data_IF_170093960635
#
_entry.id   IF_170093960635
#
_cell.length_a   1.000
_cell.length_b   1.000
_cell.length_c   1.000
_cell.angle_alpha   90.00
_cell.angle_beta   90.00
_cell.angle_gamma   90.00
#
_symmetry.space_group_name_H-M   'P 1'
#
loop_
_entity.id
_entity.type
_entity.pdbx_description
1 polymer ?
#
# COMPACT_ATOMS: atom_id res chain seq x y z
N UNK A 1 30.89 9.10 -8.88
CA UNK A 1 30.54 7.68 -9.64
C UNK A 1 29.29 7.64 -9.74
N UNK A 2 29.40 7.46 -11.71
CA UNK A 2 28.17 7.11 -12.68
C UNK A 2 27.46 5.73 -12.41
N UNK A 3 26.14 5.72 -12.07
CA UNK A 3 25.54 4.33 -11.96
C UNK A 3 24.40 4.26 -12.72
N UNK A 4 24.25 3.14 -13.68
CA UNK A 4 22.95 3.45 -14.54
C UNK A 4 21.96 1.92 -13.36
N UNK A 5 20.67 2.00 -13.66
CA UNK A 5 19.99 0.99 -13.25
C UNK A 5 18.94 0.39 -14.50
N UNK A 6 18.24 -1.11 -14.27
CA UNK A 6 17.47 -1.22 -15.47
C UNK A 6 16.96 -2.29 -14.92
N UNK A 7 15.46 -1.73 -14.67
CA UNK A 7 14.62 -3.30 -14.40
C UNK A 7 13.67 -3.26 -15.33
N UNK A 8 12.77 -4.44 -15.50
CA UNK A 8 11.91 -4.45 -16.23
C UNK A 8 11.20 -5.59 -14.94
N UNK A 9 9.64 -5.29 -15.24
CA UNK A 9 8.60 -6.53 -14.30
C UNK A 9 7.28 -6.61 -15.65
N UNK A 10 7.31 -7.73 -15.56
CA UNK A 10 6.19 -7.97 -16.68
C UNK A 10 5.56 -9.57 -15.91
N UNK A 11 4.08 -8.58 -15.58
CA UNK A 11 3.26 -9.63 -14.66
C UNK A 11 1.57 -9.90 -15.55
N UNK A 12 1.47 -10.94 -16.14
CA UNK A 12 -0.21 -11.71 -15.95
C UNK A 12 -0.56 -11.76 -14.99
N UNK A 13 -2.07 -11.63 -14.85
CA UNK A 13 -2.86 -10.95 -13.64
C UNK A 13 -3.85 -11.43 -14.10
N UNK A 14 -4.89 -12.34 -13.40
CA UNK A 14 -6.22 -13.44 -13.75
C UNK A 14 -6.92 -12.96 -12.71
N UNK A 15 -8.43 -12.92 -12.76
CA UNK A 15 -9.38 -12.86 -11.53
C UNK A 15 -10.39 -13.69 -11.70
N UNK A 16 -11.13 -14.17 -10.74
CA UNK A 16 -12.48 -14.47 -10.93
C UNK A 16 -13.07 -13.94 -9.82
N UNK A 17 -13.55 -12.59 -9.75
CA UNK A 17 -14.19 -11.66 -9.01
C UNK A 17 -15.52 -12.50 -8.49
N UNK A 18 -16.02 -12.11 -7.26
CA UNK A 18 -17.52 -12.36 -6.67
C UNK A 18 -18.50 -11.66 -7.73
N UNK A 19 -19.38 -12.54 -8.12
CA UNK A 19 -20.66 -12.30 -9.16
C UNK A 19 -21.40 -10.97 -8.53
N UNK A 20 -21.55 -9.69 -9.30
CA UNK A 20 -22.53 -9.04 -8.85
C UNK A 20 -24.00 -9.46 -8.61
N UNK A 21 -24.91 -8.67 -8.01
CA UNK A 21 -25.94 -8.87 -7.64
C UNK A 21 -26.27 -7.84 -8.78
N UNK A 22 -27.32 -8.88 -9.84
CA UNK A 22 -28.53 -7.74 -10.83
C UNK A 22 -29.17 -6.83 -10.51
N UNK A 23 -29.79 -6.33 -9.19
CA UNK A 23 -30.68 -5.47 -8.87
C UNK A 23 -29.54 -4.51 -8.16
N UNK A 24 -28.24 -4.68 -7.94
CA UNK A 24 -27.56 -3.57 -7.42
C UNK A 24 -26.51 -2.44 -8.22
N UNK A 25 -26.32 -3.16 -9.43
CA UNK A 25 -25.66 -2.58 -10.63
C UNK A 25 -25.55 -3.55 -12.14
N UNK A 26 -24.84 -2.90 -12.76
CA UNK A 26 -25.17 -3.08 -14.12
C UNK A 26 -23.94 -4.28 -13.95
N UNK A 27 -24.69 -5.84 -14.46
CA UNK A 27 -23.60 -7.07 -14.94
C UNK A 27 -22.33 -6.74 -15.82
N UNK A 28 -21.43 -6.49 -15.05
CA UNK A 28 -20.07 -6.58 -15.32
C UNK A 28 -19.43 -7.94 -15.63
N UNK A 29 -18.52 -8.69 -16.08
CA UNK A 29 -17.70 -9.85 -16.38
C UNK A 29 -16.76 -10.38 -15.24
N UNK A 30 -17.38 -10.53 -14.19
CA UNK A 30 -16.05 -10.46 -13.35
C UNK A 30 -14.78 -11.61 -13.52
N UNK A 31 -14.92 -12.47 -14.49
CA UNK A 31 -13.17 -13.17 -14.67
C UNK A 31 -12.76 -12.45 -16.14
N UNK A 32 -11.53 -12.52 -15.75
CA UNK A 32 -10.72 -11.69 -16.81
C UNK A 32 -9.19 -11.79 -16.62
N UNK A 33 -8.40 -11.89 -17.45
CA UNK A 33 -6.62 -11.80 -17.07
C UNK A 33 -6.62 -10.79 -18.31
N UNK A 34 -5.77 -9.60 -17.91
CA UNK A 34 -4.67 -8.83 -18.57
C UNK A 34 -3.37 -9.28 -18.19
N UNK A 35 -2.36 -8.13 -19.08
CA UNK A 35 -0.94 -8.05 -18.87
C UNK A 35 -0.68 -6.92 -18.79
N UNK A 36 0.20 -6.84 -18.02
CA UNK A 36 1.04 -5.31 -17.44
C UNK A 36 2.64 -5.91 -17.59
N UNK A 37 3.05 -4.37 -18.76
CA UNK A 37 4.88 -4.34 -18.20
C UNK A 37 5.00 -2.98 -18.32
N UNK A 38 6.09 -2.87 -16.74
CA UNK A 38 6.90 -1.65 -16.40
C UNK A 38 8.28 -2.06 -16.48
N UNK A 39 8.52 -1.02 -17.68
CA UNK A 39 10.24 -0.86 -17.16
C UNK A 39 10.75 0.21 -16.57
N UNK A 40 11.88 0.30 -16.19
CA UNK A 40 12.77 1.55 -14.96
C UNK A 40 14.15 1.46 -15.87
N UNK A 41 14.25 2.80 -16.24
CA UNK A 41 15.61 3.36 -16.74
C UNK A 41 16.42 4.35 -15.87
N UNK A 42 17.30 4.31 -15.40
CA UNK A 42 17.45 5.66 -14.28
C UNK A 42 19.40 5.31 -14.21
N UNK A 43 19.58 6.57 -14.37
CA UNK A 43 20.97 7.35 -13.94
C UNK A 43 21.07 7.99 -12.90
N UNK A 44 22.39 7.95 -11.80
CA UNK A 44 22.27 8.46 -10.80
C UNK A 44 24.24 8.45 -11.32
N UNK A 45 24.47 10.08 -10.57
CA UNK A 45 25.52 10.77 -10.21
C UNK A 45 25.80 10.70 -8.58
N UNK A 46 26.58 9.91 -8.29
CA UNK A 46 27.72 10.11 -6.73
C UNK A 46 28.21 10.80 -6.39
N UNK A 47 28.57 11.83 -5.48
CA UNK A 47 29.49 12.71 -5.52
C UNK A 47 29.86 12.72 -3.69
N UNK A 48 30.69 13.35 -3.21
CA UNK A 48 31.19 13.46 -2.02
C UNK A 48 30.27 14.19 -0.95
N UNK A 49 29.51 15.21 -1.93
CA UNK A 49 28.70 16.36 -1.02
C UNK A 49 27.40 15.73 -1.85
N UNK A 50 27.24 15.73 -3.32
CA UNK A 50 25.80 15.67 -4.00
C UNK A 50 25.32 14.52 -4.99
N UNK A 51 24.53 14.06 -4.96
CA UNK A 51 24.07 13.02 -5.97
C UNK A 51 22.97 13.70 -6.69
N UNK A 52 22.77 12.66 -7.96
CA UNK A 52 22.17 13.50 -8.81
C UNK A 52 21.24 11.91 -9.04
N UNK A 53 20.17 11.91 -9.06
CA UNK A 53 18.90 10.80 -9.88
C UNK A 53 18.57 11.28 -10.81
N UNK A 54 18.15 10.57 -11.85
CA UNK A 54 17.00 10.67 -12.59
C UNK A 54 16.47 9.13 -13.28
N UNK A 55 15.10 8.75 -13.42
CA UNK A 55 14.81 7.55 -13.94
C UNK A 55 13.50 7.97 -14.68
N UNK A 56 13.34 7.53 -15.94
CA UNK A 56 12.36 6.99 -16.64
C UNK A 56 11.75 5.83 -16.66
N UNK A 57 10.01 5.76 -16.50
CA UNK A 57 9.21 4.38 -16.01
C UNK A 57 8.31 4.11 -17.72
N UNK A 58 8.61 3.20 -18.34
CA UNK A 58 7.56 2.84 -19.55
C UNK A 58 6.37 1.83 -19.04
N UNK A 59 4.99 2.33 -19.06
CA UNK A 59 4.31 1.22 -18.35
C UNK A 59 3.33 0.60 -19.50
N UNK A 60 3.55 0.00 -19.72
CA UNK A 60 2.55 -0.86 -21.03
C UNK A 60 1.16 -1.66 -20.40
N UNK A 61 0.21 -1.82 -20.71
CA UNK A 61 -0.97 -3.20 -19.86
C UNK A 61 -2.20 -3.10 -21.17
N UNK A 62 -2.46 -4.47 -21.28
CA UNK A 62 -3.55 -5.33 -23.02
C UNK A 62 -4.52 -5.96 -22.09
N UNK A 63 -4.90 -6.37 -22.48
CA UNK A 63 -6.48 -7.02 -22.33
C UNK A 63 -6.75 -5.77 -21.11
N UNK A 64 -7.33 -5.09 -20.69
CA UNK A 64 -7.67 -4.72 -19.71
C UNK A 64 -9.44 -4.85 -19.66
N UNK A 65 -10.15 -5.30 -19.03
CA UNK A 65 -11.74 -5.84 -19.10
C UNK A 65 -12.48 -4.28 -18.77
N UNK A 66 -13.73 -4.44 -19.84
CA UNK A 66 -14.20 -3.08 -21.03
C UNK A 66 -15.94 -3.28 -20.09
N UNK A 67 -16.04 -4.45 -19.03
CA UNK A 67 -16.86 -4.45 -18.54
C UNK A 67 -17.13 -4.97 -16.58
N UNK A 68 -15.93 -5.18 -16.63
CA UNK A 68 -15.59 -5.87 -15.11
C UNK A 68 -16.37 -4.72 -13.77
N UNK A 69 -17.02 -3.99 -14.14
CA UNK A 69 -18.03 -2.90 -13.50
C UNK A 69 -18.96 -3.35 -12.60
N UNK A 70 -18.86 -4.07 -11.55
CA UNK A 70 -19.88 -4.07 -10.34
C UNK A 70 -20.15 -2.87 -9.58
N UNK A 71 -20.89 -3.45 -8.07
CA UNK A 71 -21.06 -2.01 -7.47
C UNK A 71 -19.40 -1.24 -7.06
N UNK A 72 -18.92 -1.16 -7.87
CA UNK A 72 -17.18 -0.51 -7.70
C UNK A 72 -16.59 -1.34 -8.62
N UNK A 73 -15.27 -1.28 -8.78
CA UNK A 73 -14.15 -2.01 -9.84
C UNK A 73 -14.31 -3.52 -9.39
N UNK A 74 -14.36 -4.39 -10.46
CA UNK A 74 -13.95 -5.67 -9.76
C UNK A 74 -12.75 -6.26 -9.56
N UNK A 75 -11.89 -5.97 -8.98
CA UNK A 75 -10.60 -6.18 -8.86
C UNK A 75 -9.42 -5.03 -9.66
N UNK A 76 -8.22 -5.38 -9.78
CA UNK A 76 -7.38 -4.06 -10.25
C UNK A 76 -7.21 -3.76 -11.83
N UNK A 77 -7.68 -5.17 -12.64
CA UNK A 77 -8.00 -4.59 -14.18
C UNK A 77 -9.00 -3.52 -14.54
N UNK A 78 -10.35 -3.70 -13.53
CA UNK A 78 -11.09 -2.63 -13.77
C UNK A 78 -10.46 -1.18 -13.22
N UNK A 79 -9.91 -1.07 -12.40
CA UNK A 79 -9.74 0.21 -12.10
C UNK A 79 -8.65 0.89 -13.22
N UNK A 80 -7.88 0.19 -13.60
CA UNK A 80 -7.15 0.49 -14.55
C UNK A 80 -8.09 0.87 -15.99
N UNK A 81 -8.82 0.09 -16.19
CA UNK A 81 -10.09 0.29 -17.32
C UNK A 81 -10.74 1.51 -16.65
N UNK A 82 -11.06 1.34 -15.37
CA UNK A 82 -12.17 2.95 -15.28
C UNK A 82 -11.14 4.06 -15.31
N UNK A 83 -9.86 4.00 -14.97
CA UNK A 83 -8.94 5.26 -14.89
C UNK A 83 -8.56 5.73 -16.83
N UNK A 84 -8.02 4.55 -16.97
CA UNK A 84 -7.80 5.10 -18.64
C UNK A 84 -8.98 5.62 -20.03
N UNK A 85 -10.27 4.35 -19.75
CA UNK A 85 -10.80 4.36 -20.57
C UNK A 85 -10.81 3.23 -22.11
N UNK A 86 -9.58 2.28 -21.66
CA UNK A 86 -9.00 1.55 -22.73
C UNK A 86 -8.96 0.03 -22.25
N UNK A 87 -9.02 -0.70 -23.43
CA UNK A 87 -8.80 -2.34 -22.74
C UNK A 87 -7.13 -2.07 -22.65
N UNK A 88 -6.10 -1.20 -23.81
CA UNK A 88 -4.97 -1.44 -23.50
C UNK A 88 -4.33 0.40 -22.80
N UNK A 89 -3.16 0.50 -22.75
CA UNK A 89 -2.61 1.75 -21.71
C UNK A 89 -1.34 1.40 -22.02
N UNK A 90 -0.60 2.39 -22.35
CA UNK A 90 0.68 2.54 -22.41
C UNK A 90 1.46 4.11 -22.01
N UNK A 91 2.61 4.51 -21.15
CA UNK A 91 2.79 5.36 -21.07
C UNK A 91 4.30 5.64 -20.55
N UNK A 92 5.11 6.81 -21.24
CA UNK A 92 6.04 6.77 -20.60
C UNK A 92 6.29 8.11 -19.28
N UNK A 93 6.59 7.97 -18.59
CA UNK A 93 6.82 9.22 -17.30
C UNK A 93 8.63 9.16 -17.05
N UNK A 94 8.91 10.91 -16.14
CA UNK A 94 9.80 10.56 -15.64
C UNK A 94 9.21 9.95 -14.00
N UNK A 95 10.09 8.84 -13.37
CA UNK A 95 9.36 7.96 -12.53
C UNK A 95 10.70 8.75 -11.16
N UNK A 96 11.61 9.66 -11.04
CA UNK A 96 12.36 10.23 -10.43
C UNK A 96 13.25 10.97 -11.21
N UNK A 97 13.49 12.47 -10.55
CA UNK A 97 14.36 13.28 -10.57
C UNK A 97 14.76 13.80 -9.26
N UNK A 98 15.61 13.74 -8.78
CA UNK A 98 16.54 14.40 -7.50
C UNK A 98 17.80 14.77 -7.11
N UNK A 99 17.95 15.75 -6.46
CA UNK A 99 18.85 16.59 -6.31
C UNK A 99 18.98 16.16 -4.49
N UNK A 100 20.50 16.05 -4.34
CA UNK A 100 20.68 15.17 -2.82
C UNK A 100 21.77 16.31 -2.47
N UNK A 101 21.80 16.81 -1.59
CA UNK A 101 22.91 17.52 -1.04
C UNK A 101 22.93 16.98 0.45
N UNK A 102 24.17 16.17 0.66
CA UNK A 102 24.80 15.50 2.33
C UNK A 102 25.86 16.43 2.23
N UNK A 103 25.92 15.70 3.68
CA UNK A 103 27.30 15.79 4.75
C UNK A 103 26.97 14.79 5.41
N UNK A 104 28.62 14.47 6.52
CA UNK A 104 28.50 13.07 7.41
C UNK A 104 27.21 12.55 8.08
N UNK A 105 26.18 13.82 8.38
CA UNK A 105 25.22 12.82 9.30
C UNK A 105 23.93 13.85 8.57
N UNK A 106 24.15 14.67 7.65
CA UNK A 106 22.49 15.39 7.33
C UNK A 106 22.14 15.15 5.40
N UNK A 107 20.85 15.00 5.10
CA UNK A 107 20.61 15.39 3.68
C UNK A 107 19.46 15.87 3.95
N UNK A 108 19.73 16.87 2.73
CA UNK A 108 18.75 17.17 2.15
C UNK A 108 18.76 17.28 0.21
N UNK A 109 17.02 16.57 0.11
CA UNK A 109 16.82 16.00 -1.30
C UNK A 109 15.77 16.73 -1.49
N UNK A 110 15.73 17.35 -3.10
CA UNK A 110 14.46 18.17 -3.44
C UNK A 110 14.57 17.01 -5.05
N UNK A 111 12.93 17.40 -5.13
CA UNK A 111 12.78 17.10 -6.61
C UNK A 111 11.65 15.55 -6.12
N UNK A 112 11.35 15.40 -7.39
CA UNK A 112 10.55 13.91 -7.55
C UNK A 112 11.01 12.78 -7.42
N UNK A 113 10.58 11.92 -5.92
CA UNK A 113 11.46 11.21 -5.30
C UNK A 113 10.30 10.09 -4.93
N UNK A 114 11.21 9.26 -4.55
CA UNK A 114 10.50 7.68 -3.72
C UNK A 114 10.60 8.63 -2.06
N UNK A 115 9.05 7.94 -1.56
CA UNK A 115 9.14 8.01 -0.46
C UNK A 115 8.46 7.03 0.34
N UNK A 116 8.65 6.43 1.39
CA UNK A 116 7.61 5.61 2.36
C UNK A 116 7.63 5.60 3.65
N UNK A 117 6.94 5.62 4.65
CA UNK A 117 6.77 5.88 6.05
C UNK A 117 6.92 4.44 6.17
N UNK A 118 7.86 4.50 7.83
CA UNK A 118 8.51 3.47 8.26
C UNK A 118 10.22 2.59 7.26
N UNK A 119 10.25 3.61 5.82
CA UNK A 119 11.18 3.14 5.19
C UNK A 119 12.33 4.03 5.34
N UNK A 120 12.47 5.00 6.18
CA UNK A 120 13.17 5.88 6.58
C UNK A 120 14.79 6.03 6.62
N UNK A 121 15.09 4.67 7.67
CA UNK A 121 16.13 4.08 7.85
C UNK A 121 16.29 2.66 7.56
N UNK A 122 17.00 2.38 6.94
CA UNK A 122 18.03 0.67 6.76
C UNK A 122 18.32 0.33 8.19
N UNK A 123 17.80 -0.85 8.71
CA UNK A 123 18.38 -1.60 9.35
C UNK A 123 19.80 -2.48 9.02
N UNK A 124 20.67 -2.55 9.92
CA UNK A 124 22.22 -3.11 9.41
C UNK A 124 21.84 -4.60 9.93
N UNK A 125 20.84 -4.92 10.51
CA UNK A 125 20.55 -6.15 11.35
C UNK A 125 19.03 -7.17 9.52
N UNK A 126 19.52 -7.88 9.13
CA UNK A 126 18.68 -8.37 7.82
C UNK A 126 17.31 -8.67 8.26
N UNK A 127 17.35 -9.36 9.38
CA UNK A 127 16.30 -10.25 9.99
C UNK A 127 15.42 -8.72 10.17
N UNK A 128 15.72 -8.04 11.06
CA UNK A 128 14.73 -6.72 11.16
C UNK A 128 14.67 -5.61 10.60
N UNK A 129 15.60 -5.52 8.97
CA UNK A 129 15.48 -4.92 7.99
C UNK A 129 14.03 -5.42 6.92
N UNK A 130 14.28 -7.05 6.53
CA UNK A 130 13.30 -7.54 6.07
C UNK A 130 11.81 -7.69 6.96
N UNK A 131 11.70 -7.76 8.36
CA UNK A 131 11.06 -7.81 9.43
C UNK A 131 9.92 -6.14 9.18
N UNK A 132 10.63 -5.01 8.73
CA UNK A 132 10.56 -3.81 8.59
C UNK A 132 10.05 -3.80 7.01
N UNK A 133 10.19 -3.98 5.72
CA UNK A 133 9.73 -3.91 4.75
C UNK A 133 8.68 -5.15 4.71
N UNK A 134 8.71 -6.16 5.22
CA UNK A 134 7.07 -6.75 4.93
C UNK A 134 5.81 -5.91 5.87
N UNK A 135 6.15 -5.51 7.35
CA UNK A 135 5.60 -5.36 8.15
C UNK A 135 4.95 -3.73 8.23
N UNK A 136 5.96 -2.91 8.32
CA UNK A 136 6.09 -1.80 8.83
C UNK A 136 6.01 -0.55 7.54
N UNK A 137 6.72 -0.78 6.25
CA UNK A 137 7.00 0.36 5.40
C UNK A 137 5.36 0.49 4.35
N UNK A 138 5.72 1.60 4.60
CA UNK A 138 3.94 2.03 3.27
C UNK A 138 2.82 2.11 4.27
N UNK A 139 2.54 1.74 5.49
CA UNK A 139 1.32 1.83 6.05
C UNK A 139 0.32 3.02 5.69
N UNK A 140 1.29 4.02 5.93
CA UNK A 140 0.54 5.09 5.59
C UNK A 140 0.80 6.10 4.20
N UNK A 141 1.86 6.20 3.79
CA UNK A 141 2.75 6.84 2.60
C UNK A 141 3.54 6.08 1.98
N UNK A 142 3.11 6.11 0.97
CA UNK A 142 3.84 4.57 0.10
C UNK A 142 3.46 5.11 -1.31
N UNK A 143 4.32 4.06 -2.12
CA UNK A 143 4.73 4.26 -4.02
C UNK A 143 3.48 4.01 -4.18
N UNK A 144 2.67 2.89 -3.82
CA UNK A 144 1.50 1.79 -4.27
C UNK A 144 2.69 0.50 -5.40
N UNK A 145 3.24 0.21 -4.58
CA UNK A 145 4.65 0.08 -5.65
C UNK A 145 4.34 -1.53 -6.48
N UNK A 146 2.99 -2.02 -5.79
CA UNK A 146 2.63 -3.13 -6.71
C UNK A 146 1.84 -2.63 -8.34
N UNK A 147 1.06 -1.64 -8.25
CA UNK A 147 0.85 -1.19 -9.15
C UNK A 147 1.74 -0.54 -10.54
N UNK A 148 1.62 -0.72 -11.82
CA UNK A 148 2.35 -0.66 -12.62
C UNK A 148 2.32 0.96 -12.82
N UNK A 149 1.85 1.78 -12.63
CA UNK A 149 2.01 3.11 -12.65
C UNK A 149 2.46 3.60 -11.22
N UNK A 150 2.62 3.23 -10.45
CA UNK A 150 3.16 3.48 -9.26
C UNK A 150 2.62 5.04 -8.93
N UNK A 151 3.09 5.78 -7.56
CA UNK A 151 3.02 7.25 -7.22
C UNK A 151 4.53 7.54 -7.29
N UNK A 152 4.68 8.46 -6.68
CA UNK A 152 5.82 9.37 -6.82
C UNK A 152 5.57 10.81 -6.03
N UNK A 153 6.65 11.70 -4.87
CA UNK A 153 6.33 12.47 -4.34
C UNK A 153 7.37 13.58 -4.95
N UNK A 154 6.55 15.07 -5.20
CA UNK A 154 7.36 16.22 -5.47
C UNK A 154 7.44 17.10 -4.58
N UNK A 155 8.76 17.40 -3.75
CA UNK A 155 8.92 17.99 -2.64
C UNK A 155 10.40 18.18 -2.21
N UNK A 156 10.45 18.32 -1.38
CA UNK A 156 12.04 18.09 -0.21
C UNK A 156 11.63 17.11 1.49
N UNK A 157 12.88 16.58 1.31
CA UNK A 157 13.11 15.86 2.74
C UNK A 157 14.22 16.02 3.08
N UNK A 158 14.48 16.58 4.41
CA UNK A 158 15.14 16.47 5.16
C UNK A 158 15.74 15.37 6.11
N UNK A 159 16.88 14.46 6.01
CA UNK A 159 17.17 13.45 7.29
C UNK A 159 18.53 14.18 7.95
N UNK A 160 18.68 13.87 9.12
CA UNK A 160 19.65 13.70 9.93
C UNK A 160 20.25 12.24 10.84
N UNK A 161 21.28 12.05 10.57
CA UNK A 161 21.65 10.78 11.17
C UNK A 161 22.68 10.63 12.02
N UNK A 162 22.43 10.15 13.18
CA UNK A 162 22.62 10.12 14.53
C UNK A 162 23.11 8.34 14.54
N UNK A 163 24.12 8.12 15.48
CA UNK A 163 24.29 6.63 16.17
C UNK A 163 23.47 6.05 16.23
N UNK A 164 22.46 6.36 17.25
CA UNK A 164 21.51 5.43 17.91
C UNK A 164 19.95 6.49 17.36
N UNK A 165 19.72 7.18 16.56
CA UNK A 165 18.85 7.96 16.35
C UNK A 165 18.81 8.56 14.72
N UNK A 166 17.57 8.36 14.36
CA UNK A 166 17.84 9.24 12.54
C UNK A 166 16.12 10.07 12.78
N UNK A 167 16.52 10.96 12.22
CA UNK A 167 15.54 11.87 12.11
C UNK A 167 15.22 12.31 10.80
N UNK A 168 14.02 11.96 9.71
CA UNK A 168 13.08 12.65 8.83
C UNK A 168 12.30 13.97 9.11
N UNK A 169 12.24 14.81 7.90
CA UNK A 169 11.27 16.16 7.91
C UNK A 169 11.15 15.96 6.22
N UNK A 170 9.61 15.60 5.78
CA UNK A 170 9.48 15.92 4.46
C UNK A 170 8.17 16.50 4.46
N UNK A 171 8.12 17.34 3.01
CA UNK A 171 6.84 18.19 2.79
C UNK A 171 7.04 17.86 1.19
N UNK A 172 5.25 17.52 0.91
CA UNK A 172 5.61 17.02 -0.54
C UNK A 172 4.02 16.87 -0.92
N UNK A 173 4.26 16.95 -2.34
CA UNK A 173 2.83 16.42 -2.63
C UNK A 173 2.66 15.10 -3.64
N UNK A 174 1.96 14.28 -3.78
CA UNK A 174 2.10 13.31 -4.59
C UNK A 174 1.56 13.60 -6.04
N UNK A 175 2.30 12.67 -7.00
CA UNK A 175 1.87 12.70 -8.38
C UNK A 175 0.45 11.57 -8.40
N UNK A 176 -0.12 11.76 -9.19
CA UNK A 176 -1.23 11.17 -10.24
C UNK A 176 -0.62 9.55 -10.33
N UNK A 177 -1.10 8.40 -9.99
CA UNK A 177 -0.61 7.32 -10.54
C UNK A 177 -1.62 6.21 -9.64
N UNK A 178 -1.13 4.95 -9.87
CA UNK A 178 -1.30 3.71 -8.59
C UNK A 178 -2.10 3.33 -10.00
N UNK A 179 -3.64 3.59 -10.35
CA UNK A 179 -4.44 2.50 -11.36
C UNK A 179 -4.45 3.85 -12.19
N UNK A 180 -4.07 5.52 -12.14
CA UNK A 180 -4.30 6.39 -13.19
C UNK A 180 -2.83 6.56 -14.27
N UNK A 181 -3.05 6.74 -15.32
CA UNK A 181 -1.56 7.12 -16.53
C UNK A 181 -1.04 7.96 -16.30
N UNK A 182 -1.39 9.12 -15.78
CA UNK A 182 -1.15 10.53 -15.74
C UNK A 182 0.16 11.13 -14.80
N UNK A 183 0.51 9.65 -14.70
CA UNK A 183 1.73 9.77 -13.41
C UNK A 183 2.92 10.78 -13.49
N UNK A 184 3.24 11.34 -14.56
CA UNK A 184 3.77 13.29 -15.10
C UNK A 184 3.07 13.79 -13.90
N UNK A 185 1.88 14.22 -14.02
CA UNK A 185 1.57 15.18 -13.11
C UNK A 185 1.23 15.08 -11.74
N UNK A 186 1.63 16.04 -11.43
CA UNK A 186 1.64 16.11 -9.78
C UNK A 186 0.07 16.70 -9.15
N UNK A 187 -0.32 16.33 -7.75
CA UNK A 187 -1.44 16.51 -7.51
C UNK A 187 -1.60 18.11 -6.44
N UNK A 188 -1.08 19.32 -6.72
CA UNK A 188 -0.78 20.16 -6.01
C UNK A 188 -1.84 20.12 -4.81
N UNK A 189 -3.09 20.19 -5.22
CA UNK A 189 -4.36 20.25 -4.47
C UNK A 189 -4.13 19.08 -2.88
N UNK A 190 -3.37 17.72 -3.19
CA UNK A 190 -3.31 16.76 -2.09
C UNK A 190 -1.32 17.57 -1.31
N UNK A 191 -1.69 17.62 -0.07
CA UNK A 191 0.05 18.23 0.12
C UNK A 191 0.19 17.54 1.85
N UNK A 192 1.50 16.87 1.63
CA UNK A 192 1.69 16.18 3.23
C UNK A 192 2.58 17.05 3.70
N UNK A 193 2.55 16.93 4.72
CA UNK A 193 4.22 17.23 5.80
C UNK A 193 3.91 16.07 6.56
N UNK A 194 5.06 15.46 6.86
CA UNK A 194 5.62 14.32 7.18
C UNK A 194 6.94 14.44 8.46
N UNK A 195 6.78 14.06 9.29
CA UNK A 195 8.24 13.66 10.76
C UNK A 195 8.13 13.00 11.49
N UNK A 196 9.54 11.89 11.23
CA UNK A 196 9.76 10.83 11.85
C UNK A 196 10.88 10.97 13.17
N UNK A 197 11.12 10.22 14.01
CA UNK A 197 11.84 10.38 15.06
C UNK A 197 12.20 9.15 15.20
N UNK A 198 13.52 8.29 14.93
CA UNK A 198 13.46 6.50 14.70
C UNK A 198 14.74 6.39 16.04
N UNK A 199 14.25 5.72 17.01
CA UNK A 199 15.56 5.60 17.57
C UNK A 199 16.04 3.77 17.23
N UNK A 200 17.05 3.34 17.42
CA UNK A 200 17.80 2.33 16.98
C UNK A 200 18.92 1.67 17.21
N UNK A 201 18.79 0.29 17.55
CA UNK A 201 19.76 -0.29 17.78
C UNK A 201 20.08 -1.75 16.62
N UNK A 202 21.46 -2.44 17.01
CA UNK A 202 21.30 -3.55 15.99
C UNK A 202 20.18 -4.64 16.62
N UNK A 203 18.89 -4.95 17.47
CA UNK A 203 18.30 -6.15 17.53
C UNK A 203 16.86 -5.25 17.23
N UNK A 204 16.80 -3.65 17.25
CA UNK A 204 15.14 -3.12 17.79
C UNK A 204 15.29 -1.93 16.75
N UNK A 205 14.34 -1.36 16.51
CA UNK A 205 13.90 -0.45 16.00
C UNK A 205 12.45 0.13 16.72
N UNK A 206 12.91 1.77 17.11
CA UNK A 206 11.04 2.39 17.73
C UNK A 206 11.12 3.86 16.88
N UNK A 207 9.74 4.09 16.30
CA UNK A 207 9.70 5.06 15.51
C UNK A 207 8.24 6.13 15.96
N UNK A 208 8.53 7.22 16.22
CA UNK A 208 7.65 8.54 16.48
C UNK A 208 7.31 8.97 15.04
N UNK A 209 6.22 8.90 15.20
CA UNK A 209 6.28 9.60 13.58
C UNK A 209 4.52 10.75 13.33
N UNK A 210 4.85 11.87 12.82
CA UNK A 210 3.67 12.65 12.47
C UNK A 210 3.51 13.30 11.10
N UNK A 211 2.27 13.19 10.85
CA UNK A 211 1.71 13.74 9.61
C UNK A 211 0.77 14.84 9.52
N UNK A 212 0.99 15.27 8.43
CA UNK A 212 -0.50 16.67 8.11
C UNK A 212 -0.67 16.37 6.89
N UNK A 213 -2.40 15.70 6.68
CA UNK A 213 -3.06 15.82 5.25
C UNK A 213 -3.84 16.27 4.65
N UNK A 214 -3.70 17.57 3.45
CA UNK A 214 -4.67 18.41 3.74
C UNK A 214 -4.92 17.88 1.80
N UNK A 215 -6.51 17.48 1.31
CA UNK A 215 -7.04 17.24 0.30
C UNK A 215 -7.77 18.70 -0.03
N UNK A 216 -7.73 19.60 -1.29
CA UNK A 216 -8.45 20.25 -1.52
C UNK A 216 -9.32 19.86 -3.29
N UNK A 217 -8.89 18.55 -3.86
CA UNK A 217 -9.27 18.53 -5.21
C UNK A 217 -10.28 19.33 -5.15
N UNK A 218 -10.88 19.19 -6.45
CA UNK A 218 -12.37 19.69 -6.76
C UNK A 218 -12.84 18.67 -7.58
N UNK A 219 -14.46 18.43 -7.06
CA UNK A 219 -15.16 17.72 -7.31
C UNK A 219 -15.34 15.94 -7.33
N UNK A 220 -14.64 15.58 -6.63
CA UNK A 220 -14.36 14.21 -6.33
C UNK A 220 -15.31 13.48 -5.31
N UNK A 221 -16.17 12.68 -5.82
CA UNK A 221 -16.77 11.69 -5.05
C UNK A 221 -16.81 11.46 -3.47
N UNK A 222 -16.31 11.76 -2.66
CA UNK A 222 -16.07 10.99 -0.94
C UNK A 222 -16.78 9.79 -0.97
N UNK A 223 -16.53 8.53 -0.33
CA UNK A 223 -16.83 7.19 -0.36
C UNK A 223 -16.54 7.52 1.02
N UNK A 224 -17.58 7.31 1.69
CA UNK A 224 -17.71 7.09 2.53
C UNK A 224 -19.12 7.03 3.32
N UNK A 225 -19.38 6.56 4.69
CA UNK A 225 -20.66 6.61 5.26
C UNK A 225 -21.26 7.85 5.58
N UNK A 226 -20.65 8.82 5.41
CA UNK A 226 -21.46 10.31 5.87
C UNK A 226 -22.35 10.73 4.85
N UNK A 227 -21.71 11.03 3.61
CA UNK A 227 -22.75 11.49 2.60
C UNK A 227 -21.60 10.79 1.21
N UNK A 228 -22.49 10.69 0.59
CA UNK A 228 -22.39 10.95 -1.24
C UNK A 228 -22.10 12.39 -1.66
N UNK A 229 -20.98 12.83 -1.49
CA UNK A 229 -20.84 14.53 -1.39
C UNK A 229 -19.84 14.33 -3.25
N UNK A 230 -21.23 15.66 -3.98
CA UNK A 230 -20.15 16.09 -5.09
C UNK A 230 -19.75 17.61 -5.12
N UNK A 231 -18.99 17.32 -4.28
CA UNK A 231 -18.51 18.95 -4.12
C UNK A 231 -17.11 18.59 -3.78
N UNK A 232 -16.10 20.42 -3.66
CA UNK A 232 -14.85 19.95 -3.26
C UNK A 232 -14.30 19.16 -2.58
N UNK A 233 -13.37 18.75 -2.22
CA UNK A 233 -12.90 17.96 -1.36
C UNK A 233 -12.17 19.15 -0.26
N UNK A 234 -13.07 19.04 1.11
CA UNK A 234 -12.38 19.58 2.47
C UNK A 234 -12.08 18.13 3.35
N UNK A 235 -10.43 18.24 2.82
CA UNK A 235 -10.14 17.34 4.06
C UNK A 235 -9.13 17.83 4.90
N UNK A 236 -9.41 17.63 6.29
CA UNK A 236 -7.34 18.18 6.92
C UNK A 236 -7.40 17.35 8.06
N UNK A 237 -6.38 16.46 7.60
CA UNK A 237 -5.77 15.49 9.71
C UNK A 237 -4.87 15.61 9.63
N UNK A 238 -4.52 15.77 10.66
CA UNK A 238 -3.35 15.04 11.81
C UNK A 238 -3.19 13.86 11.59
N UNK A 239 -1.80 13.41 11.70
CA UNK A 239 -1.97 11.72 12.40
C UNK A 239 -1.19 11.87 12.97
N UNK A 240 -0.60 10.79 14.61
CA UNK A 240 0.48 10.92 14.96
C UNK A 240 0.52 9.53 15.97
N UNK A 241 1.62 8.68 15.64
CA UNK A 241 1.86 7.80 15.58
C UNK A 241 3.32 7.04 16.62
N UNK A 242 3.36 5.76 16.49
CA UNK A 242 4.86 4.91 17.09
C UNK A 242 5.12 3.49 16.37
N UNK A 243 5.70 3.41 16.20
CA UNK A 243 5.97 1.83 15.96
C UNK A 243 7.40 1.13 16.57
N UNK A 244 7.61 0.34 17.35
CA UNK A 244 7.92 -0.75 17.20
C UNK A 244 8.42 -1.94 16.68
N UNK A 245 9.96 -2.42 16.46
CA UNK A 245 10.26 -3.49 15.72
C UNK A 245 11.63 -4.19 16.25
N UNK A 246 11.48 -5.63 16.79
CA UNK A 246 12.47 -6.05 17.68
C UNK A 246 12.28 -7.45 16.68
N UNK A 247 13.85 -7.81 16.79
CA UNK A 247 14.57 -9.26 16.48
C UNK A 247 15.54 -9.77 17.59
N UNK A 248 15.15 -10.72 18.42
CA UNK A 248 15.78 -11.48 19.24
C UNK A 248 16.39 -12.85 19.26
N UNK A 249 17.32 -12.95 19.11
CA UNK A 249 18.20 -14.69 19.16
C UNK A 249 17.82 -14.91 20.12
N UNK A 250 17.42 -16.65 19.99
CA UNK A 250 17.11 -17.34 20.84
C UNK A 250 17.87 -18.88 20.57
N UNK A 251 17.84 -19.99 21.16
CA UNK A 251 18.80 -20.80 20.92
C UNK A 251 18.82 -21.53 19.70
N UNK A 252 17.89 -21.32 19.11
CA UNK A 252 17.22 -22.26 17.72
C UNK A 252 16.62 -21.43 17.60
N UNK A 253 16.68 -20.40 17.21
CA UNK A 253 16.34 -19.06 15.85
C UNK A 253 16.34 -17.93 16.37
N UNK A 254 15.44 -16.95 16.03
CA UNK A 254 15.02 -15.69 16.55
C UNK A 254 13.49 -15.52 16.98
N UNK A 255 12.99 -15.11 17.55
CA UNK A 255 12.04 -14.18 17.66
C UNK A 255 11.86 -13.13 17.63
N UNK A 256 10.52 -12.49 16.88
CA UNK A 256 10.58 -11.12 16.45
C UNK A 256 9.15 -10.63 17.12
N UNK A 257 8.97 -9.21 16.69
CA UNK A 257 7.86 -8.63 17.32
C UNK A 257 7.11 -7.68 16.69
N UNK A 258 6.25 -7.29 16.14
CA UNK A 258 6.44 -5.93 15.79
C UNK A 258 4.94 -5.38 16.99
N UNK A 259 4.71 -4.12 16.84
CA UNK A 259 3.78 -2.99 17.43
C UNK A 259 3.89 -1.88 16.42
N UNK A 260 3.02 -1.24 16.03
CA UNK A 260 2.42 0.04 15.31
C UNK A 260 0.84 0.43 15.87
N UNK A 261 0.57 1.98 15.87
CA UNK A 261 -0.25 2.73 16.23
C UNK A 261 -0.30 3.74 15.45
N UNK A 262 -1.20 4.52 15.56
CA UNK A 262 -1.69 5.80 14.66
C UNK A 262 -3.12 6.04 15.30
N UNK A 263 -3.16 7.42 15.70
CA UNK A 263 -4.40 8.13 15.97
C UNK A 263 -4.27 9.16 15.19
N UNK A 264 -5.53 9.75 14.67
CA UNK A 264 -6.04 10.75 13.33
C UNK A 264 -7.17 11.70 14.25
N UNK A 265 -7.07 13.33 13.95
CA UNK A 265 -7.19 14.19 14.09
C UNK A 265 -7.46 15.40 13.47
N UNK A 266 -8.99 15.58 13.24
CA UNK A 266 -9.04 17.18 12.28
C UNK A 266 -10.02 17.06 11.68
N UNK A 267 -10.63 17.37 10.81
CA UNK A 267 -11.41 18.42 9.74
C UNK A 267 -11.93 16.94 8.76
N UNK A 268 -12.80 16.49 8.56
CA UNK A 268 -13.58 16.33 7.36
C UNK A 268 -14.93 16.47 6.93
N UNK A 269 -14.76 17.19 5.88
CA UNK A 269 -16.09 18.36 5.01
C UNK A 269 -16.81 18.90 6.40
N UNK A 270 -16.30 19.51 7.62
CA UNK A 270 -17.01 20.10 8.84
C UNK A 270 -17.07 19.04 9.42
N UNK A 271 -17.05 17.94 9.34
CA UNK A 271 -17.22 17.31 10.45
C UNK A 271 -15.98 16.90 11.55
N UNK A 272 -15.93 16.53 12.84
CA UNK A 272 -15.07 16.20 13.91
C UNK A 272 -14.48 14.70 13.61
N UNK A 273 -13.07 15.03 12.39
CA UNK A 273 -12.64 13.62 12.65
C UNK A 273 -11.85 13.06 13.65
N UNK A 274 -12.03 11.92 14.03
CA UNK A 274 -11.20 10.56 15.22
C UNK A 274 -11.32 9.48 14.87
N UNK A 275 -10.11 8.53 14.86
CA UNK A 275 -10.48 7.59 14.39
C UNK A 275 -8.81 6.82 14.99
N UNK A 276 -8.59 5.90 14.84
CA UNK A 276 -7.12 5.28 15.34
C UNK A 276 -7.04 3.69 14.93
N UNK A 277 -5.55 3.46 14.54
CA UNK A 277 -5.34 2.33 13.83
C UNK A 277 -4.19 1.24 14.58
N UNK A 278 -4.52 0.48 14.98
CA UNK A 278 -3.41 -0.47 16.53
C UNK A 278 -3.00 -1.59 15.18
N UNK A 279 -1.58 -2.32 15.09
CA UNK A 279 -1.15 -3.76 14.69
C UNK A 279 -0.21 -4.35 15.60
N UNK A 280 -0.68 -5.70 15.87
CA UNK A 280 0.32 -6.49 17.21
C UNK A 280 0.28 -7.48 16.38
N UNK A 281 1.43 -8.00 16.27
CA UNK A 281 2.49 -9.21 15.85
C UNK A 281 3.46 -9.44 16.31
N UNK A 282 3.33 -11.10 16.46
CA UNK A 282 5.00 -11.65 16.98
C UNK A 282 5.03 -12.77 16.36
N UNK A 283 6.31 -13.57 15.39
CA UNK A 283 6.61 -14.43 14.88
C UNK A 283 7.76 -15.23 15.65
N UNK A 284 7.93 -16.54 15.45
CA UNK A 284 9.69 -17.23 15.42
C UNK A 284 10.29 -18.06 13.87
N UNK A 285 11.16 -17.81 14.05
CA UNK A 285 12.00 -18.10 12.86
C UNK A 285 13.01 -18.79 13.31
N UNK A 286 13.16 -20.49 12.38
CA UNK A 286 13.96 -21.13 13.31
C UNK A 286 15.12 -21.33 12.20
N UNK A 287 16.06 -20.27 12.72
CA UNK A 287 17.14 -20.25 11.78
C UNK A 287 18.65 -21.46 11.47
N UNK A 288 18.03 -22.31 12.62
CA UNK A 288 18.92 -23.54 12.85
C UNK A 288 18.56 -24.49 11.75
N UNK A 289 17.68 -24.20 11.13
CA UNK A 289 16.67 -25.19 10.27
C UNK A 289 17.05 -25.27 8.74
N UNK A 290 17.18 -25.66 7.82
CA UNK A 290 18.14 -25.77 6.54
C UNK A 290 17.22 -24.47 5.38
N UNK A 291 15.55 -24.97 5.30
CA UNK A 291 14.46 -24.13 5.30
C UNK A 291 14.46 -23.17 6.16
N UNK A 292 14.78 -22.59 7.12
CA UNK A 292 14.47 -21.04 7.81
C UNK A 292 12.91 -20.87 7.81
N UNK A 293 12.39 -22.18 8.50
CA UNK A 293 10.69 -21.66 8.50
C UNK A 293 10.47 -20.39 9.16
N UNK A 294 9.25 -19.44 9.36
CA UNK A 294 9.36 -18.11 9.90
C UNK A 294 7.42 -18.98 10.34
N UNK A 295 7.04 -19.02 11.41
CA UNK A 295 5.98 -18.62 11.86
C UNK A 295 5.40 -17.37 12.81
N UNK A 296 4.77 -16.78 12.00
CA UNK A 296 3.82 -15.37 12.45
C UNK A 296 2.61 -15.19 12.64
N UNK A 297 2.03 -14.49 13.74
CA UNK A 297 0.62 -14.64 13.56
C UNK A 297 0.63 -12.84 14.04
N UNK A 298 -0.95 -12.37 13.98
CA UNK A 298 -1.05 -10.64 14.60
C UNK A 298 -2.24 -10.41 14.57
N UNK A 299 -2.81 -8.93 14.76
CA UNK A 299 -3.75 -9.03 14.76
C UNK A 299 -3.49 -7.72 14.27
N UNK A 300 -4.75 -6.73 13.24
CA UNK A 300 -4.69 -5.55 13.09
C UNK A 300 -6.08 -4.82 13.29
N UNK A 301 -6.66 -3.89 13.80
CA UNK A 301 -7.63 -2.99 13.84
C UNK A 301 -7.20 -1.68 13.51
N UNK A 302 -8.62 -1.42 12.38
CA UNK A 302 -8.60 0.59 12.26
C UNK A 302 -10.04 0.55 12.61
N UNK A 303 -10.32 1.71 13.46
CA UNK A 303 -11.68 2.11 13.23
C UNK A 303 -12.71 2.94 12.49
N UNK A 304 -13.94 2.39 12.71
CA UNK A 304 -15.31 2.57 11.42
C UNK A 304 -15.79 3.48 11.68
N UNK A 305 -16.71 4.52 11.22
CA UNK A 305 -17.80 5.25 12.10
C UNK A 305 -18.68 4.58 12.18
N UNK A 306 -19.25 4.98 13.52
CA UNK A 306 -20.50 4.25 14.14
C UNK A 306 -21.91 4.89 13.76
N UNK A 307 -22.12 6.45 12.53
CA UNK A 307 -23.27 7.08 12.25
C UNK A 307 -22.53 7.79 11.62
N UNK A 308 -23.29 7.80 9.92
CA UNK A 308 -23.12 8.63 8.90
C UNK A 308 -23.65 10.28 8.77
N UNK A 309 -24.85 10.09 10.06
CA UNK A 309 -25.25 11.38 10.23
C UNK A 309 -24.83 12.23 11.22
N UNK A 310 -24.02 12.07 12.09
CA UNK A 310 -23.65 12.68 12.91
C UNK A 310 -22.61 13.88 12.81
N UNK A 311 -22.13 14.73 13.69
CA UNK A 311 -20.64 15.49 13.51
C UNK A 311 -19.80 14.94 13.75
N UNK A 312 -19.42 13.64 13.46
CA UNK A 312 -17.82 13.07 13.39
C UNK A 312 -18.22 11.99 12.71
N UNK A 313 -16.61 11.96 12.18
CA UNK A 313 -16.15 10.44 11.49
C UNK A 313 -15.26 10.29 12.08
N UNK A 314 -15.18 8.69 12.05
CA UNK A 314 -14.44 7.61 13.10
C UNK A 314 -13.73 6.52 12.30
N UNK A 315 -13.97 6.96 10.71
CA UNK A 315 -13.01 5.77 10.14
C UNK A 315 -11.42 6.10 9.69
N UNK A 316 -10.62 5.26 10.24
CA UNK A 316 -9.54 5.61 9.92
C UNK A 316 -9.06 5.64 8.45
N UNK A 317 -8.38 7.03 8.20
CA UNK A 317 -8.10 7.39 6.75
C UNK A 317 -6.84 6.96 6.25
N UNK A 318 -6.41 5.82 5.59
CA UNK A 318 -4.89 5.41 5.07
C UNK A 318 -4.41 6.07 4.70
N UNK A 319 -4.77 7.10 3.91
CA UNK A 319 -3.94 8.17 3.30
C UNK A 319 -3.58 7.78 1.79
N UNK A 320 -2.19 7.48 1.53
CA UNK A 320 -1.51 7.26 0.59
C UNK A 320 -0.65 5.76 1.07
N UNK A 321 -1.33 4.80 1.23
CA UNK A 321 -0.47 3.47 1.45
C UNK A 321 0.19 2.58 0.10
N UNK A 322 0.78 1.70 0.29
CA UNK A 322 0.93 0.68 -0.66
C UNK A 322 -0.26 -0.05 0.35
N UNK A 323 -1.43 -0.57 -0.66
CA UNK A 323 -2.04 -1.41 -0.19
C UNK A 323 -1.52 -2.80 -0.42
N UNK A 324 -1.93 -3.95 0.09
CA UNK A 324 -0.66 -5.38 0.10
C UNK A 324 -0.26 -5.52 1.50
N UNK A 325 -0.56 -4.71 2.62
CA UNK A 325 0.79 -4.80 4.19
C UNK A 325 -0.05 -6.58 4.71
N UNK A 326 -1.37 -6.12 4.36
CA UNK A 326 -2.33 -7.22 4.88
C UNK A 326 -3.35 -7.95 3.26
N UNK A 327 -2.93 -9.12 2.77
CA UNK A 327 -4.01 -9.42 2.17
C UNK A 327 -2.90 -8.56 0.14
N UNK A 328 -2.66 -9.69 -0.23
CA UNK A 328 -2.12 -9.07 -1.59
C UNK A 328 -2.86 -8.74 -2.24
N UNK A 329 -3.77 -9.67 -2.40
CA UNK A 329 -4.91 -9.40 -3.54
C UNK A 329 -6.09 -8.00 -3.13
N UNK A 330 -4.78 -7.29 -2.31
CA UNK A 330 -5.84 -5.57 -2.25
C UNK A 330 -7.43 -5.10 -1.91
N UNK A 331 -8.24 -6.47 -1.88
CA UNK A 331 -9.61 -6.23 -1.61
C UNK A 331 -10.09 -5.99 -0.72
N UNK A 332 -9.40 -5.66 0.26
CA UNK A 332 -9.57 -4.32 1.20
C UNK A 332 -8.47 -3.06 1.67
N UNK A 333 -8.73 -2.21 2.15
CA UNK A 333 -7.99 -1.02 3.21
C UNK A 333 -7.94 -1.37 4.42
N UNK A 334 -7.00 -0.65 5.22
CA UNK A 334 -7.18 -0.91 6.89
C UNK A 334 -8.10 0.99 6.73
N UNK A 335 -9.26 0.72 6.72
CA UNK A 335 -9.68 1.04 7.18
C UNK A 335 -11.32 0.82 7.43
N UNK A 336 -11.84 1.32 8.86
CA UNK A 336 -13.04 -0.10 9.30
C UNK A 336 -13.19 -1.47 9.10
N UNK A 337 -11.69 -1.48 9.74
CA UNK A 337 -11.13 -3.45 9.47
C UNK A 337 -10.75 -4.01 10.94
N UNK A 338 -10.92 -5.14 11.26
CA UNK A 338 -10.37 -6.27 11.88
C UNK A 338 -9.69 -7.53 11.22
N UNK A 339 -8.54 -7.59 11.45
CA UNK A 339 -8.05 -8.53 10.53
C UNK A 339 -7.17 -9.30 11.44
N UNK A 340 -7.44 -10.60 12.11
CA UNK A 340 -6.62 -11.43 12.66
C UNK A 340 -5.91 -12.14 11.17
N UNK A 341 -4.71 -12.75 11.02
CA UNK A 341 -4.01 -13.33 10.63
C UNK A 341 -3.03 -14.44 11.39
N UNK A 342 -2.81 -15.03 10.40
CA UNK A 342 -1.45 -16.52 10.65
C UNK A 342 -0.89 -16.60 9.43
N UNK A 343 0.92 -16.52 9.11
CA UNK A 343 1.94 -16.37 7.67
C UNK A 343 2.62 -17.40 8.86
N UNK A 344 2.82 -18.27 7.87
CA UNK A 344 4.10 -19.11 7.67
C UNK A 344 4.97 -19.34 6.11
N UNK A 345 6.06 -18.95 6.46
CA UNK A 345 7.27 -19.28 5.21
C UNK A 345 8.14 -19.62 5.22
N UNK A 346 8.62 -20.07 4.41
CA UNK A 346 10.23 -21.15 3.99
C UNK A 346 11.05 -20.17 3.18
N UNK A 347 12.37 -20.52 3.53
CA UNK A 347 13.75 -20.41 2.41
C UNK A 347 14.50 -21.67 2.15
N UNK A 348 13.58 -22.82 1.42
CA UNK A 348 14.74 -23.41 0.65
C UNK A 348 15.97 -23.01 -0.18
N UNK A 349 16.78 -23.01 0.33
CA UNK A 349 17.87 -22.52 -1.06
C UNK A 349 17.68 -21.12 -0.66
N UNK A 350 17.76 -20.63 -2.53
CA UNK A 350 17.55 -19.23 -2.85
C UNK A 350 15.59 -18.87 -3.04
N UNK A 351 14.80 -19.91 -2.61
CA UNK A 351 13.75 -20.39 -3.18
C UNK A 351 13.36 -19.62 -1.59
N UNK A 352 12.07 -18.26 -1.78
CA UNK A 352 11.32 -17.84 -0.77
C UNK A 352 9.54 -18.72 -0.80
N UNK A 353 8.79 -18.87 -0.14
CA UNK A 353 7.55 -19.28 -0.11
C UNK A 353 6.77 -18.94 0.99
N UNK A 354 5.86 -18.18 0.89
CA UNK A 354 5.06 -17.97 1.82
C UNK A 354 3.17 -18.40 1.83
N UNK A 355 2.81 -18.44 2.43
CA UNK A 355 1.45 -18.62 3.02
C UNK A 355 0.71 -18.29 4.00
N UNK A 356 -0.37 -17.06 3.87
CA UNK A 356 -1.35 -16.79 4.72
C UNK A 356 -2.73 -16.47 4.86
N UNK A 357 -3.27 -16.62 6.04
CA UNK A 357 -4.40 -16.65 6.47
C UNK A 357 -4.82 -15.54 6.96
N UNK A 358 -6.08 -15.05 6.77
CA UNK A 358 -6.96 -14.13 7.04
C UNK A 358 -8.04 -14.09 7.94
N UNK A 359 -8.42 -13.89 8.86
CA UNK A 359 -10.41 -13.80 9.14
C UNK A 359 -10.37 -12.12 9.37
N UNK A 360 -11.66 -11.96 8.18
CA UNK A 360 -11.61 -10.13 8.04
C UNK A 360 -13.00 -9.59 8.61
N UNK A 361 -13.23 -9.15 9.40
CA UNK A 361 -14.37 -8.25 10.05
C UNK A 361 -14.50 -6.39 9.76
N UNK A 362 -15.55 -6.10 9.61
CA UNK A 362 -15.65 -4.66 10.31
C UNK A 362 -15.53 -3.87 11.19
N UNK A 363 -14.76 -2.91 11.58
CA UNK A 363 -15.17 -2.78 12.81
C UNK A 363 -16.05 -1.95 13.27
N UNK A 364 -16.94 -1.44 12.34
CA UNK A 364 -18.54 -1.07 12.32
C UNK A 364 -19.18 -1.53 11.14
N UNK A 365 -20.27 -2.19 11.58
CA UNK A 365 -21.43 -2.65 10.64
C UNK A 365 -22.19 -1.37 9.87
N UNK A 366 -21.93 -0.06 10.86
CA UNK A 366 -22.67 1.13 10.23
C UNK A 366 -21.84 2.06 9.37
N UNK A 367 -20.66 1.55 8.84
CA UNK A 367 -19.61 2.01 8.09
C UNK A 367 -19.84 1.03 6.63
N UNK A 368 -18.53 1.23 5.88
CA UNK A 368 -18.87 0.65 4.66
C UNK A 368 -17.55 -0.38 4.68
N UNK A 369 -17.34 -1.29 3.87
CA UNK A 369 -16.09 -2.24 3.20
C UNK A 369 -15.75 -1.01 2.22
N UNK A 370 -14.04 -0.83 2.55
CA UNK A 370 -13.03 0.01 1.67
C UNK A 370 -12.15 -0.49 0.98
N UNK A 371 -12.01 -0.03 -0.18
CA UNK A 371 -10.60 -0.39 -1.30
C UNK A 371 -10.39 0.70 -1.47
N UNK A 372 -8.82 0.34 -2.04
CA UNK A 372 -8.20 1.37 -2.63
C UNK A 372 -7.07 1.91 -1.57
N UNK A 373 -6.07 2.72 -2.25
CA UNK A 373 -5.03 3.55 -1.98
C UNK A 373 -5.23 4.50 -1.64
N UNK A 374 -5.58 5.21 -1.44
CA UNK A 374 -5.61 6.81 -1.35
C UNK A 374 -5.33 7.78 -3.02
N UNK A 375 -5.17 8.92 -2.77
CA UNK A 375 -5.58 9.83 -4.20
C UNK A 375 -4.30 9.25 -4.99
N UNK A 376 -5.24 9.16 -6.07
CA UNK A 376 -4.25 8.93 -7.26
C UNK A 376 -4.20 9.76 -8.65
N UNK A 377 -5.76 10.41 -8.66
CA UNK A 377 -6.47 11.21 -9.81
C UNK A 377 -6.52 12.47 -8.92
N UNK A 378 -5.96 13.83 -9.79
CA UNK A 378 -6.50 15.07 -9.95
C UNK A 378 -7.98 15.07 -10.26
N UNK A 379 -8.14 14.45 -11.44
CA UNK A 379 -9.47 14.90 -12.56
C UNK A 379 -10.52 13.65 -12.21
N UNK A 380 -11.77 13.87 -12.89
CA UNK A 380 -12.67 12.51 -12.25
C UNK A 380 -13.44 12.82 -10.95
N UNK A 381 -13.89 12.05 -10.57
CA UNK A 381 -15.07 11.59 -9.66
C UNK A 381 -14.09 10.60 -8.19
N UNK A 382 -13.14 9.89 -8.29
CA UNK A 382 -12.31 8.56 -8.03
C UNK A 382 -11.40 9.86 -6.89
N UNK A 383 -12.14 9.36 -5.67
CA UNK A 383 -11.35 9.76 -4.25
C UNK A 383 -9.92 9.38 -4.26
N UNK A 384 -10.03 8.21 -4.36
CA UNK A 384 -8.72 7.01 -3.64
C UNK A 384 -9.28 5.57 -3.00
N UNK A 385 -10.43 5.85 -2.59
CA UNK A 385 -11.09 4.52 -1.70
C UNK A 385 -12.61 4.79 -2.59
N UNK A 386 -12.76 3.17 -2.51
CA UNK A 386 -14.20 3.06 -3.07
C UNK A 386 -14.70 2.09 -1.98
N UNK A 387 -15.97 2.52 -1.10
CA UNK A 387 -16.43 1.64 -0.34
C UNK A 387 -18.18 0.68 -1.01
N UNK A 388 -18.90 0.10 0.37
CA UNK A 388 -19.64 -0.64 -0.39
C UNK A 388 -20.25 -0.79 0.94
N UNK A 389 -21.86 -0.25 1.12
CA UNK A 389 -22.25 -0.68 2.67
C UNK A 389 -22.39 -1.64 3.22
N UNK A 390 -21.92 -2.10 4.66
CA UNK A 390 -22.03 -3.31 5.40
C UNK A 390 -23.43 -3.58 5.19
N UNK A 391 -24.29 -2.90 5.34
CA UNK A 391 -25.73 -3.67 5.62
C UNK A 391 -25.67 -3.73 7.37
N UNK A 392 -25.50 -3.40 8.44
CA UNK A 392 -24.74 -3.72 9.45
C UNK A 392 -24.49 -4.85 9.68
N UNK A 393 -24.11 -5.41 9.01
CA UNK A 393 -23.10 -6.83 9.22
C UNK A 393 -21.51 -6.33 9.46
N UNK A 394 -21.14 -6.91 9.70
CA UNK A 394 -19.45 -6.97 10.23
C UNK A 394 -18.32 -8.03 9.61
N UNK A 395 -19.28 -9.25 9.38
CA UNK A 395 -18.21 -10.56 8.86
C UNK A 395 -17.71 -10.16 7.23
N UNK A 396 -16.62 -9.86 7.08
CA UNK A 396 -16.40 -9.60 5.48
C UNK A 396 -15.94 -11.01 4.82
N UNK A 397 -15.42 -11.88 5.47
CA UNK A 397 -14.67 -13.05 5.25
C UNK A 397 -13.06 -13.68 5.84
N UNK A 398 -13.04 -14.14 5.02
CA UNK A 398 -11.55 -15.20 5.12
C UNK A 398 -10.74 -14.90 3.48
N UNK A 399 -9.61 -14.84 3.85
CA UNK A 399 -8.50 -14.80 2.72
C UNK A 399 -7.39 -15.88 3.05
N UNK A 400 -7.49 -16.83 2.23
CA UNK A 400 -6.08 -17.61 1.88
C UNK A 400 -5.23 -17.05 0.73
N UNK A 401 -3.91 -17.13 1.22
CA UNK A 401 -2.85 -16.52 -0.02
C UNK A 401 -1.76 -17.23 0.09
N UNK A 402 -1.23 -17.34 -0.75
CA UNK A 402 0.51 -17.57 -1.02
C UNK A 402 1.10 -16.71 -1.96
N UNK A 403 2.77 -16.72 -1.73
CA UNK A 403 3.82 -16.22 -2.91
C UNK A 403 4.51 -17.11 -2.58
N UNK A 404 5.33 -17.43 -3.97
CA UNK A 404 6.81 -18.11 -4.54
C UNK A 404 7.55 -17.25 -5.28
N UNK A 405 8.81 -17.20 -4.70
CA UNK A 405 9.65 -16.11 -5.26
C UNK A 405 10.70 -16.68 -5.31
N UNK A 406 11.01 -17.31 -6.98
CA UNK A 406 12.51 -18.11 -7.38
C UNK A 406 13.20 -17.12 -8.05
N UNK A 407 14.13 -16.73 -7.37
CA UNK A 407 15.85 -16.17 -8.03
C UNK A 407 15.98 -17.09 -9.09
N UNK A 408 15.92 -16.90 -9.97
CA UNK A 408 16.21 -17.94 -11.54
C UNK A 408 18.08 -17.60 -11.72
N UNK A 409 18.30 -16.09 -11.70
CA UNK A 409 19.84 -15.77 -12.18
C UNK A 409 19.99 -14.50 -11.06
N UNK A 410 21.22 -14.09 -11.14
CA UNK A 410 21.63 -13.16 -10.81
C UNK A 410 20.59 -11.74 -10.52
N UNK A 411 19.77 -11.53 -11.74
CA UNK A 411 19.50 -10.49 -12.37
C UNK A 411 18.09 -10.74 -12.77
N UNK A 412 17.38 -11.90 -12.26
CA UNK A 412 16.31 -12.30 -12.94
C UNK A 412 15.91 -13.52 -11.58
N UNK A 413 14.59 -13.01 -11.90
CA UNK A 413 13.41 -13.56 -10.62
C UNK A 413 12.25 -14.09 -11.49
N UNK A 414 11.55 -15.10 -10.47
CA UNK A 414 10.06 -15.41 -11.27
C UNK A 414 9.32 -15.48 -9.64
N UNK A 415 8.03 -14.37 -10.14
CA UNK A 415 7.30 -14.58 -8.67
C UNK A 415 5.83 -14.91 -8.75
N UNK A 416 5.53 -15.88 -7.94
CA UNK A 416 4.01 -16.49 -8.33
C UNK A 416 3.03 -16.02 -7.43
N UNK A 417 2.14 -15.94 -7.75
CA UNK A 417 0.55 -15.42 -6.49
C UNK A 417 -0.64 -16.16 -6.94
N UNK A 418 -1.02 -16.73 -5.64
CA UNK A 418 -2.74 -16.94 -5.84
C UNK A 418 -3.34 -16.74 -4.77
N UNK A 419 -4.56 -16.45 -4.59
CA UNK A 419 -4.92 -15.83 -3.41
C UNK A 419 -6.64 -16.65 -3.86
N UNK A 420 -7.45 -16.97 -3.27
CA UNK A 420 -8.91 -16.89 -2.35
C UNK A 420 -9.43 -16.15 -0.96
N UNK A 421 -10.37 -15.51 -1.47
CA UNK A 421 -11.78 -14.71 -0.34
C UNK A 421 -12.29 -15.32 -0.47
N UNK A 422 -13.04 -16.18 0.75
CA UNK A 422 -14.42 -16.57 0.77
C UNK A 422 -15.68 -15.43 1.47
N UNK A 423 -16.38 -15.22 0.78
CA UNK A 423 -17.60 -14.05 1.43
C UNK A 423 -17.95 -14.51 2.40
N UNK A 424 -17.59 -13.26 3.30
CA UNK A 424 -19.17 -13.09 4.59
C UNK A 424 -19.99 -12.26 4.45
N UNK A 425 -21.08 -12.00 5.53
CA UNK A 425 -22.08 -11.14 5.22
C UNK A 425 -22.61 -10.06 4.48
N UNK A 426 -21.27 -9.14 4.55
CA UNK A 426 -21.11 -8.13 4.07
C UNK A 426 -21.04 -8.13 2.71
N UNK A 427 -20.30 -8.91 1.98
CA UNK A 427 -19.71 -9.42 0.67
C UNK A 427 -21.10 -9.59 0.21
N UNK A 428 -21.98 -10.92 0.65
CA UNK A 428 -23.16 -11.47 -0.01
C UNK A 428 -24.22 -10.72 0.23
N UNK A 429 -24.64 -9.53 0.38
CA UNK A 429 -25.47 -7.80 0.34
C UNK A 429 -25.23 -7.78 -1.02
N UNK A 430 -23.89 -8.01 -1.83
CA UNK A 430 -23.65 -7.07 -3.26
C UNK A 430 -23.37 -7.90 -4.07
N UNK A 431 -22.98 -9.35 -3.73
CA UNK A 431 -22.49 -10.54 -4.58
C UNK A 431 -23.45 -11.53 -4.06
N UNK A 432 -23.16 -12.44 -5.58
CA UNK A 432 -24.15 -13.83 -4.95
C UNK A 432 -22.66 -14.65 -4.81
N UNK A 433 -21.76 -14.63 -5.45
CA UNK A 433 -20.67 -15.93 -5.41
C UNK A 433 -20.33 -15.97 -4.19
N UNK A 434 -20.00 -16.84 -3.16
CA UNK A 434 -19.20 -17.03 -1.98
C UNK A 434 -17.75 -16.92 -2.03
N UNK A 435 -16.97 -17.07 -3.28
CA UNK A 435 -15.32 -16.92 -3.64
C UNK A 435 -15.36 -16.04 -4.55
N UNK A 436 -13.67 -15.34 -4.54
CA UNK A 436 -13.39 -14.57 -5.16
C UNK A 436 -11.70 -15.35 -5.63
N UNK A 437 -11.19 -15.53 -6.51
CA UNK A 437 -9.89 -16.26 -6.82
C UNK A 437 -8.63 -15.24 -7.28
N UNK A 438 -7.77 -14.95 -7.49
CA UNK A 438 -6.73 -14.09 -8.11
C UNK A 438 -5.23 -14.35 -8.29
N UNK A 439 -5.25 -14.92 -9.77
CA UNK A 439 -3.48 -15.62 -9.46
C UNK A 439 -2.86 -14.41 -10.17
N UNK A 440 -1.29 -14.25 -10.19
CA UNK A 440 -0.54 -13.45 -11.02
C UNK A 440 0.90 -14.40 -10.99
N UNK A 441 1.75 -14.12 -12.32
CA UNK A 441 2.65 -14.53 -12.91
C UNK A 441 4.21 -13.42 -12.92
N UNK A 442 5.13 -13.22 -12.25
CA UNK A 442 5.39 -12.16 -12.53
C UNK A 442 6.84 -12.75 -13.12
N UNK A 443 7.64 -11.70 -13.97
CA UNK A 443 9.08 -11.73 -14.71
C UNK A 443 9.43 -10.76 -14.14
N UNK A 444 10.58 -10.45 -12.91
CA UNK A 444 11.32 -9.42 -12.82
C UNK A 444 12.67 -9.72 -13.13
N UNK A 445 13.26 -8.79 -13.65
CA UNK A 445 14.75 -8.18 -14.19
C UNK A 445 15.18 -6.92 -13.57
N UNK A 446 16.35 -7.08 -13.05
CA UNK A 446 17.12 -6.10 -12.55
C UNK A 446 18.29 -5.89 -12.30
N UNK A 447 19.45 -4.83 -13.21
CA UNK A 447 20.99 -4.58 -13.39
C UNK A 447 20.79 -3.26 -13.05
#
# INVERSE_FOLDING_TARGET
>A
MVTGTVSNVTRVESWSYFEPRTTEAPVGNPDYTFLGDRAELGVGVQGSRFDLRGAFNYVRLENLPTDAIGPGGLGSGAFYFAATGLSYSYQLYLGELTARLKSKRTALTIGRMRFASGAEWASSNPSLQRLKEERLHSRLIGLFEWSYYQRRFDGVRFDLDRSSMHVTAAAFVPTQGGYEESTNLSMPKVQIVTASLTGKTPAAEWQLFGSSYRDRRSEMAVVDNTFALDRPVDVTLATAGASYARVSAMRAGEIDTVLWGAAQFGDWYGRSHRAASVALEAGYRWTSARSRPWLRAGYLWASGDGSGEDDHHGTFFQMLPSSRKYGLSATYAQMNLSDAFAQFSVEPGRVHARIEVHALHLASGADLWYQGSGATSSKGRYFGFSGRAAGGDTSLGAVIEGVVDVPIMRHWSVNGYAGVMTAGQVVTHWFTDKRLTMWSFENVFRF
#
